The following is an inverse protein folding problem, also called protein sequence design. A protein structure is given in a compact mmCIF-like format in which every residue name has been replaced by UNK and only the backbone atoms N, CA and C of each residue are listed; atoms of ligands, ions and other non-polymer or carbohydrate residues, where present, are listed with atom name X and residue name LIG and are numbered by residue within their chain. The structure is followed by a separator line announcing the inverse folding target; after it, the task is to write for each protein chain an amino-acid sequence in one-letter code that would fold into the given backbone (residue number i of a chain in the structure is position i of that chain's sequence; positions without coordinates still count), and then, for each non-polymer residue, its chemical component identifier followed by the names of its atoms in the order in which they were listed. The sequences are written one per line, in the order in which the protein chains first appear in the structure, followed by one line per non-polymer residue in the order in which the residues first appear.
data_IF_939393982629
#
_entry.id   IF_939393982629
#
_cell.length_a   1.000
_cell.length_b   1.000
_cell.length_c   1.000
_cell.angle_alpha   90.00
_cell.angle_beta   90.00
_cell.angle_gamma   90.00
#
_symmetry.space_group_name_H-M   'P 1'
#
loop_
_entity.id
_entity.type
_entity.pdbx_description
1 polymer ?
#
# COMPACT_ATOMS: atom_id res chain seq x y z
N UNK A 1 -28.51 9.02 -1.55
CA UNK A 1 -28.20 8.66 -2.95
C UNK A 1 -27.27 7.38 -2.93
N UNK A 2 -28.61 6.46 -3.72
CA UNK A 2 -28.45 4.47 -3.88
C UNK A 2 -27.75 4.24 -4.89
N UNK A 3 -26.17 5.24 -4.46
CA UNK A 3 -24.85 4.42 -6.06
C UNK A 3 -24.45 3.44 -5.65
N UNK A 4 -24.46 1.87 -5.52
CA UNK A 4 -24.19 0.84 -5.45
C UNK A 4 -22.39 1.20 -5.56
N UNK A 5 -22.16 1.92 -6.47
CA UNK A 5 -20.66 1.54 -6.81
C UNK A 5 -20.05 3.68 -6.72
N UNK A 6 -19.05 3.18 -6.17
CA UNK A 6 -17.97 4.63 -6.01
C UNK A 6 -17.44 5.22 -7.10
N UNK A 7 -17.85 4.33 -7.92
CA UNK A 7 -16.88 5.15 -9.92
C UNK A 7 -17.86 5.51 -10.51
N UNK A 8 -19.57 5.24 -10.45
CA UNK A 8 -20.79 5.54 -11.06
C UNK A 8 -20.97 7.23 -11.32
N UNK A 9 -20.96 7.79 -10.35
CA UNK A 9 -20.95 9.34 -10.44
C UNK A 9 -19.75 9.97 -11.31
N UNK A 10 -20.32 10.98 -12.50
CA UNK A 10 -19.94 11.57 -13.51
C UNK A 10 -18.84 12.60 -13.17
N UNK A 11 -19.14 13.01 -11.65
CA UNK A 11 -18.47 14.25 -10.99
C UNK A 11 -17.55 13.39 -10.26
N UNK A 12 -16.33 13.77 -9.64
CA UNK A 12 -15.06 13.78 -9.55
C UNK A 12 -15.38 13.74 -7.78
N UNK A 13 -15.56 14.36 -7.19
CA UNK A 13 -16.44 14.97 -5.70
C UNK A 13 -17.35 14.13 -5.44
N UNK A 14 -17.96 13.86 -6.34
CA UNK A 14 -19.32 13.07 -6.00
C UNK A 14 -18.71 11.48 -6.05
N UNK A 15 -17.78 10.91 -6.54
CA UNK A 15 -17.29 9.75 -6.21
C UNK A 15 -16.44 9.77 -5.22
N UNK A 16 -15.82 10.41 -4.31
CA UNK A 16 -15.14 11.04 -3.56
C UNK A 16 -16.03 10.47 -2.27
N UNK A 17 -17.20 11.29 -2.49
CA UNK A 17 -18.23 11.36 -1.61
C UNK A 17 -18.56 9.84 -1.58
N UNK A 18 -19.05 9.34 -2.18
CA UNK A 18 -19.65 8.12 -2.24
C UNK A 18 -19.00 6.67 -1.74
N UNK A 19 -17.52 6.92 -1.77
CA UNK A 19 -16.45 6.23 -1.57
C UNK A 19 -16.35 6.61 0.02
N UNK A 20 -16.28 7.77 0.65
CA UNK A 20 -16.46 8.22 2.14
C UNK A 20 -17.61 7.17 2.59
N UNK A 21 -18.66 7.49 1.92
CA UNK A 21 -20.17 6.88 2.72
C UNK A 21 -19.89 5.42 3.07
N UNK A 22 -19.11 4.81 2.34
CA UNK A 22 -18.98 3.00 2.55
C UNK A 22 -18.22 2.63 4.29
N UNK A 23 -17.19 3.72 4.72
CA UNK A 23 -16.57 3.90 5.86
C UNK A 23 -17.33 4.54 6.79
N UNK A 24 -18.10 3.33 7.65
CA UNK A 24 -19.21 3.80 9.02
C UNK A 24 -17.77 3.61 10.27
N UNK A 25 -17.29 4.90 10.75
CA UNK A 25 -16.80 4.75 12.29
C UNK A 25 -17.18 4.02 12.91
N UNK A 26 -16.64 3.33 13.70
CA UNK A 26 -17.00 2.48 14.91
C UNK A 26 -15.79 3.60 16.09
N UNK A 27 -16.72 4.48 16.89
CA UNK A 27 -15.74 5.36 17.98
C UNK A 27 -14.91 4.70 19.25
N UNK A 28 -16.07 3.68 19.67
CA UNK A 28 -15.56 3.09 20.57
C UNK A 28 -14.11 2.06 20.11
N UNK A 29 -14.31 1.93 19.02
CA UNK A 29 -13.08 0.87 18.47
C UNK A 29 -11.54 1.85 18.09
N UNK A 30 -11.99 3.11 17.96
CA UNK A 30 -10.93 4.17 17.21
C UNK A 30 -10.63 4.79 18.24
N UNK A 31 -11.25 5.34 19.28
CA UNK A 31 -11.19 6.96 20.04
C UNK A 31 -9.95 6.39 21.11
N UNK A 32 -8.74 7.12 21.07
CA UNK A 32 -7.96 6.88 21.60
C UNK A 32 -6.86 5.73 21.14
N UNK A 33 -7.27 4.77 20.69
CA UNK A 33 -6.51 3.77 20.30
C UNK A 33 -5.81 3.65 19.35
N UNK A 34 -4.64 2.46 19.72
CA UNK A 34 -3.65 1.93 18.81
C UNK A 34 -3.85 1.04 17.59
N UNK A 35 -4.09 1.63 16.55
CA UNK A 35 -4.81 0.46 15.56
C UNK A 35 -3.88 -0.09 14.69
N UNK A 36 -3.78 -1.46 14.73
CA UNK A 36 -2.99 -2.23 13.72
C UNK A 36 -3.93 -2.68 12.64
N UNK A 37 -3.97 -1.89 11.40
CA UNK A 37 -4.59 -2.06 10.08
C UNK A 37 -3.71 -3.45 9.23
N UNK A 38 -4.44 -4.09 8.74
CA UNK A 38 -4.05 -5.05 7.46
C UNK A 38 -4.50 -5.39 6.32
N UNK A 39 -3.91 -5.06 5.21
CA UNK A 39 -4.06 -4.98 3.53
C UNK A 39 -3.54 -6.11 2.78
N UNK A 40 -4.15 -6.17 1.56
CA UNK A 40 -3.61 -6.93 0.87
C UNK A 40 -2.42 -6.57 0.07
N UNK A 41 -2.15 -5.18 -0.73
CA UNK A 41 -1.45 -4.61 -0.50
C UNK A 41 -1.16 -3.51 -0.49
N UNK A 42 -0.23 -2.77 -1.12
CA UNK A 42 0.14 -1.03 -1.30
C UNK A 42 0.61 -1.09 -2.62
N UNK A 43 0.07 -0.44 -3.68
CA UNK A 43 0.10 0.09 -5.19
C UNK A 43 0.39 1.33 -5.10
N UNK A 44 -0.18 2.32 -5.38
CA UNK A 44 -0.16 3.76 -5.16
C UNK A 44 -0.18 4.62 -3.91
N UNK A 45 -1.08 3.38 -2.60
CA UNK A 45 -1.10 4.23 -1.48
C UNK A 45 -2.18 5.47 -1.25
N UNK A 46 -3.04 5.85 -2.56
CA UNK A 46 -4.49 6.84 -2.12
C UNK A 46 -4.94 6.59 -1.42
N UNK A 47 -5.77 5.45 -1.59
CA UNK A 47 -6.88 4.97 -0.75
C UNK A 47 -6.29 4.56 0.53
N UNK A 48 -5.38 4.02 0.64
CA UNK A 48 -4.63 4.01 2.30
C UNK A 48 -4.70 4.95 2.99
N UNK A 49 -4.13 5.87 2.37
CA UNK A 49 -3.64 7.89 2.84
C UNK A 49 -5.07 8.32 3.30
N UNK A 50 -5.42 8.12 2.63
CA UNK A 50 -7.11 8.36 2.54
C UNK A 50 -7.77 7.29 3.99
N UNK A 51 -7.79 6.65 3.84
CA UNK A 51 -8.12 5.63 5.47
C UNK A 51 -7.32 6.11 6.78
N UNK A 52 -6.09 6.23 6.25
CA UNK A 52 -5.43 6.43 7.85
C UNK A 52 -5.68 7.82 8.20
N UNK A 53 -5.99 8.73 7.20
CA UNK A 53 -6.19 9.95 7.56
C UNK A 53 -7.73 10.05 8.21
N UNK A 54 -9.01 9.05 8.07
CA UNK A 54 -10.19 9.27 8.33
C UNK A 54 -10.01 8.84 9.96
N UNK A 55 -8.81 7.54 9.70
CA UNK A 55 -8.61 7.21 11.57
C UNK A 55 -8.23 7.61 12.40
N UNK A 56 -7.46 8.79 12.12
CA UNK A 56 -6.85 9.69 13.17
C UNK A 56 -8.01 10.72 12.91
N UNK A 57 -9.05 11.17 12.10
CA UNK A 57 -9.71 12.42 12.15
C UNK A 57 -10.94 11.49 13.04
N UNK A 58 -11.19 10.33 13.46
CA UNK A 58 -11.96 10.06 14.27
C UNK A 58 -11.12 9.46 16.01
N UNK A 59 -10.49 9.89 16.17
CA UNK A 59 -9.80 10.22 16.94
C UNK A 59 -8.48 9.01 17.54
N UNK A 60 -7.88 8.43 16.60
CA UNK A 60 -6.92 7.02 16.40
C UNK A 60 -5.90 7.95 17.28
N UNK A 61 -4.81 7.09 18.18
CA UNK A 61 -3.76 7.52 18.51
C UNK A 61 -2.22 6.96 17.77
N UNK A 62 -2.38 5.98 17.20
CA UNK A 62 -1.69 5.35 16.19
C UNK A 62 -1.96 4.96 14.96
N UNK A 63 -1.57 4.85 13.91
CA UNK A 63 -2.26 3.53 13.22
C UNK A 63 -0.96 3.18 12.56
N UNK A 64 -1.06 1.58 12.44
CA UNK A 64 0.28 0.98 12.20
C UNK A 64 -0.26 0.21 10.83
N UNK A 65 0.70 -0.21 10.08
CA UNK A 65 -0.30 -0.91 8.55
C UNK A 65 1.06 -2.53 8.37
N UNK A 66 0.14 -3.42 8.49
CA UNK A 66 0.90 -4.36 7.44
C UNK A 66 0.80 -4.97 6.40
N UNK A 67 1.44 -4.93 5.45
CA UNK A 67 1.25 -5.39 4.32
C UNK A 67 1.06 -6.78 4.04
N UNK A 68 -0.05 -7.96 3.63
CA UNK A 68 -0.05 -8.57 3.16
C UNK A 68 0.74 -9.97 2.42
N UNK A 69 1.33 -8.46 1.31
CA UNK A 69 2.67 -9.02 0.61
C UNK A 69 3.67 -8.19 0.21
N UNK A 70 4.97 -8.37 -0.07
CA UNK A 70 6.22 -7.87 -0.34
C UNK A 70 5.89 -6.41 -1.11
N UNK A 71 6.38 -5.53 -0.74
CA UNK A 71 6.83 -3.93 -1.74
C UNK A 71 6.26 -4.23 -3.41
N UNK A 72 5.47 -4.41 -3.98
CA UNK A 72 4.94 -4.16 -5.59
C UNK A 72 6.47 -3.12 -6.28
N UNK A 73 7.01 -3.49 -6.77
CA UNK A 73 8.17 -3.08 -7.61
C UNK A 73 8.03 -2.87 -9.35
N UNK A 74 7.11 -3.83 -9.65
CA UNK A 74 6.66 -3.91 -11.29
C UNK A 74 5.02 -4.00 -11.32
N UNK A 75 5.10 -3.64 -12.43
CA UNK A 75 3.65 -3.76 -12.61
C UNK A 75 3.68 -5.38 -13.50
N UNK A 76 2.80 -6.11 -13.66
CA UNK A 76 1.57 -7.55 -13.68
C UNK A 76 1.84 -7.30 -15.54
N UNK A 77 3.10 -8.37 -16.19
CA UNK A 77 2.84 -8.41 -17.36
C UNK A 77 2.56 -9.15 -17.25
N UNK A 78 1.36 -9.97 -17.22
CA UNK A 78 0.55 -11.74 -17.37
C UNK A 78 -1.02 -11.04 -17.42
N UNK A 79 -0.85 -10.04 -16.11
CA UNK A 79 -2.52 -9.66 -15.99
C UNK A 79 -2.44 -8.08 -15.53
N UNK A 80 -3.91 -7.49 -16.27
CA UNK A 80 -3.57 -5.61 -16.35
C UNK A 80 -4.71 -5.80 -15.41
N UNK A 81 -4.36 -6.39 -14.04
CA UNK A 81 -5.08 -5.77 -12.48
C UNK A 81 -4.72 -4.50 -12.68
N UNK A 82 -3.98 -3.36 -12.81
CA UNK A 82 -3.67 -1.97 -12.71
C UNK A 82 -3.62 -1.26 -14.07
N UNK A 83 -4.55 -0.61 -14.28
CA UNK A 83 -4.32 0.34 -15.54
C UNK A 83 -2.47 1.15 -15.37
N UNK A 84 -2.40 1.04 -14.80
CA UNK A 84 -0.89 1.70 -14.23
C UNK A 84 -0.36 1.65 -15.52
N UNK A 85 -0.12 2.79 -16.18
CA UNK A 85 0.69 2.91 -17.28
C UNK A 85 2.32 3.25 -17.69
N UNK A 86 2.31 3.89 -16.27
CA UNK A 86 3.82 3.62 -15.53
C UNK A 86 4.27 2.87 -14.14
N UNK A 87 5.17 2.39 -14.27
CA UNK A 87 5.84 1.59 -13.01
C UNK A 87 6.01 2.85 -11.98
N UNK A 88 6.23 4.53 -12.13
CA UNK A 88 6.28 5.47 -11.35
C UNK A 88 4.45 5.52 -10.90
N UNK A 89 3.76 4.98 -11.29
CA UNK A 89 2.84 4.82 -10.64
C UNK A 89 2.57 4.31 -9.09
N UNK A 90 3.68 3.32 -8.95
CA UNK A 90 3.95 2.38 -7.78
C UNK A 90 4.28 3.57 -6.68
N UNK A 91 4.08 2.99 -5.33
CA UNK A 91 4.44 3.98 -4.60
C UNK A 91 5.70 3.81 -4.09
N UNK A 92 6.03 2.63 -4.53
CA UNK A 92 7.72 2.05 -3.77
C UNK A 92 8.66 2.47 -4.93
N UNK A 93 8.25 2.30 -6.44
CA UNK A 93 9.24 2.74 -7.31
C UNK A 93 9.18 4.34 -7.55
N UNK A 94 8.40 5.43 -7.63
CA UNK A 94 8.30 6.51 -7.47
C UNK A 94 9.07 7.23 -6.09
N UNK A 95 9.30 6.49 -5.23
CA UNK A 95 10.31 6.96 -3.84
C UNK A 95 11.37 6.24 -3.92
N UNK A 96 11.55 5.39 -4.71
CA UNK A 96 12.85 5.00 -5.08
C UNK A 96 13.73 6.00 -6.19
N UNK A 97 12.71 6.05 -7.51
CA UNK A 97 13.38 7.16 -8.46
C UNK A 97 13.75 8.65 -7.81
N UNK A 98 12.87 8.96 -6.66
CA UNK A 98 13.21 10.18 -5.95
C UNK A 98 14.47 10.00 -4.90
N UNK A 99 14.63 8.98 -4.50
CA UNK A 99 15.94 9.06 -3.39
C UNK A 99 17.18 9.34 -4.64
N UNK A 100 17.30 7.63 -6.13
CA UNK A 100 18.48 7.57 -6.80
C UNK A 100 18.12 7.71 -8.46
N UNK A 101 16.88 8.05 -8.44
CA UNK A 101 17.19 8.41 -9.95
C UNK A 101 16.39 7.27 -10.87
N UNK A 102 16.51 6.94 -12.20
CA UNK A 102 16.92 5.79 -12.95
C UNK A 102 17.41 4.93 -12.43
N UNK A 103 18.37 5.02 -11.91
CA UNK A 103 19.26 4.21 -11.23
C UNK A 103 19.11 3.27 -9.90
N UNK A 104 18.26 3.77 -9.71
CA UNK A 104 17.45 3.14 -8.44
C UNK A 104 17.14 1.35 -9.12
N UNK A 105 16.70 1.32 -9.76
CA UNK A 105 16.46 0.01 -10.39
C UNK A 105 17.44 -1.13 -9.99
N UNK A 106 18.93 -0.47 -9.93
CA UNK A 106 19.72 -1.53 -10.27
C UNK A 106 19.76 -1.93 -8.39
N UNK A 107 18.94 -1.80 -7.30
CA UNK A 107 18.76 -1.71 -6.05
C UNK A 107 17.50 -2.15 -5.37
N UNK A 108 16.87 -2.77 -6.48
CA UNK A 108 15.21 -3.11 -6.16
C UNK A 108 15.42 -4.25 -4.96
N UNK A 109 16.53 -4.99 -5.13
CA UNK A 109 16.37 -6.55 -3.99
C UNK A 109 16.75 -5.49 -2.89
N UNK A 110 17.41 -4.45 -2.38
CA UNK A 110 17.85 -4.13 -1.35
C UNK A 110 16.52 -3.35 -0.89
N UNK A 111 15.84 -2.56 -1.72
CA UNK A 111 14.53 -1.85 -1.30
C UNK A 111 13.77 -3.12 -1.26
N UNK A 112 13.25 -4.07 -1.75
CA UNK A 112 12.12 -5.04 -1.32
C UNK A 112 12.28 -5.59 -0.19
N UNK A 113 13.42 -5.72 0.77
CA UNK A 113 13.97 -5.83 1.50
C UNK A 113 13.80 -5.53 2.77
N UNK A 114 13.05 -5.79 3.92
CA UNK A 114 12.33 -4.45 5.14
C UNK A 114 14.17 -4.60 5.65
N UNK A 115 14.92 -5.61 5.75
CA UNK A 115 16.29 -5.24 6.99
C UNK A 115 17.35 -4.83 5.97
N UNK A 116 17.24 -4.29 5.27
CA UNK A 116 18.62 -3.66 4.31
C UNK A 116 18.14 -1.75 5.07
N UNK A 117 18.95 -1.07 4.75
CA UNK A 117 19.35 0.62 5.02
C UNK A 117 18.37 0.73 3.51
N UNK A 118 18.33 0.35 2.74
CA UNK A 118 17.25 1.22 1.75
C UNK A 118 16.10 0.85 1.72
N UNK A 119 15.77 -0.21 2.26
CA UNK A 119 14.35 -1.30 2.77
C UNK A 119 13.43 -0.72 3.87
N UNK A 120 14.50 0.01 4.92
CA UNK A 120 13.93 0.73 6.11
C UNK A 120 13.86 2.02 5.58
N UNK A 121 14.61 3.04 5.05
CA UNK A 121 14.21 4.08 4.64
C UNK A 121 13.18 4.24 3.41
N UNK A 122 12.72 3.04 2.70
CA UNK A 122 11.99 2.95 1.84
C UNK A 122 10.28 2.88 2.91
N UNK A 123 10.59 2.17 3.91
CA UNK A 123 9.45 2.13 4.63
C UNK A 123 9.27 3.47 5.40
N UNK A 124 10.19 4.13 6.15
CA UNK A 124 9.93 5.15 6.49
C UNK A 124 9.01 6.53 5.79
N UNK A 125 9.63 6.41 4.23
CA UNK A 125 9.15 7.01 3.30
C UNK A 125 7.80 6.99 2.88
N UNK A 126 7.20 5.78 2.89
CA UNK A 126 6.02 5.57 2.81
C UNK A 126 4.93 5.77 4.09
N UNK A 127 5.70 5.48 5.37
CA UNK A 127 5.14 5.86 6.76
C UNK A 127 4.91 7.03 6.49
N UNK A 128 6.04 8.38 6.01
CA UNK A 128 5.47 9.48 6.02
C UNK A 128 4.46 10.04 5.16
N UNK A 129 4.77 9.56 4.18
CA UNK A 129 3.60 10.19 2.96
C UNK A 129 1.84 9.52 3.38
N UNK A 130 2.05 8.37 3.39
CA UNK A 130 0.79 7.44 4.45
C UNK A 130 0.03 8.04 5.30
N UNK A 131 0.93 8.60 6.27
CA UNK A 131 1.06 9.02 7.73
C UNK A 131 0.85 7.98 8.55
N UNK A 132 1.28 6.82 8.41
CA UNK A 132 1.32 5.75 9.13
C UNK A 132 2.47 6.07 10.68
N UNK A 133 1.84 5.42 11.31
CA UNK A 133 2.86 5.40 12.68
C UNK A 133 3.81 3.96 12.14
N UNK A 134 3.58 3.35 12.07
CA UNK A 134 4.48 2.21 11.49
C UNK A 134 3.98 1.15 10.06
N UNK A 135 5.31 0.82 9.50
CA UNK A 135 4.40 0.22 8.16
C UNK A 135 5.69 -1.49 7.94
N UNK A 136 4.94 -2.70 7.78
CA UNK A 136 5.54 -3.65 8.12
C UNK A 136 5.20 -4.59 6.67
N UNK A 137 5.96 -5.02 5.56
CA UNK A 137 5.79 -5.57 4.60
C UNK A 137 5.85 -7.33 5.19
N UNK A 138 5.09 -8.30 4.29
CA UNK A 138 5.61 -9.35 4.12
C UNK A 138 6.84 -9.39 3.43
N UNK A 139 7.26 -10.56 3.66
CA UNK A 139 8.26 -10.98 3.13
C UNK A 139 8.06 -11.93 1.72
N UNK A 140 9.22 -11.75 0.64
CA UNK A 140 8.71 -12.82 -0.36
C UNK A 140 9.23 -13.98 -0.12
N UNK A 141 9.62 -14.68 1.04
CA UNK A 141 9.89 -16.20 1.78
C UNK A 141 9.00 -16.46 2.82
N UNK A 142 8.23 -15.36 3.11
CA UNK A 142 6.88 -15.28 3.92
C UNK A 142 5.79 -15.75 3.55
N UNK A 143 5.90 -14.63 1.84
CA UNK A 143 4.77 -15.25 0.76
C UNK A 143 4.74 -16.74 0.25
N UNK A 144 6.06 -17.08 -0.19
CA UNK A 144 6.25 -18.73 -0.60
C UNK A 144 5.75 -19.50 0.06
N UNK A 145 6.22 -19.12 1.04
CA UNK A 145 5.75 -20.22 2.42
C UNK A 145 4.62 -20.64 2.79
N UNK A 146 4.01 -19.29 2.64
CA UNK A 146 2.35 -18.97 2.73
C UNK A 146 1.76 -20.15 1.91
N UNK A 147 2.09 -19.72 0.45
CA UNK A 147 1.41 -20.46 -0.36
C UNK A 147 1.59 -21.71 -0.84
N UNK A 148 2.82 -22.05 -0.15
CA UNK A 148 2.95 -23.59 -0.14
C UNK A 148 3.33 -24.02 -1.19
N UNK A 149 3.54 -24.14 -2.39
CA UNK A 149 4.03 -24.41 -3.78
C UNK A 149 5.42 -23.98 -3.68
N UNK A 150 6.10 -25.00 -4.37
CA UNK A 150 8.06 -24.52 -5.01
C UNK A 150 8.00 -22.97 -5.35
N UNK A 151 8.98 -22.55 -5.06
CA UNK A 151 9.12 -20.99 -5.94
C UNK A 151 9.23 -20.84 -7.32
N UNK A 152 10.02 -22.09 -7.65
CA UNK A 152 9.78 -22.16 -9.40
C UNK A 152 8.69 -22.51 -10.19
N UNK A 153 7.65 -22.74 -9.08
CA UNK A 153 6.06 -22.63 -10.02
C UNK A 153 5.21 -21.50 -9.47
N UNK A 154 5.89 -20.64 -8.76
CA UNK A 154 5.52 -19.09 -8.60
C UNK A 154 5.85 -18.41 -9.28
N UNK A 155 5.00 -17.54 -9.83
CA UNK A 155 5.55 -16.26 -10.96
C UNK A 155 5.48 -15.01 -9.64
N UNK A 156 6.90 -14.25 -9.00
CA UNK A 156 7.14 -13.75 -7.79
C UNK A 156 7.23 -12.28 -8.47
N UNK A 157 7.42 -12.31 -10.03
CA UNK A 157 7.98 -10.96 -11.11
C UNK A 157 7.46 -9.70 -10.55
N UNK A 158 6.46 -9.18 -9.70
CA UNK A 158 5.70 -8.15 -9.18
C UNK A 158 6.52 -7.34 -8.14
N UNK A 159 7.19 -8.18 -7.15
CA UNK A 159 8.12 -7.99 -6.23
C UNK A 159 9.18 -7.91 -6.06
#
# INVERSE_FOLDING_TARGET
PTWPRSFMPQNQSMRNRVAKMKLIPVRELIEGKKLLFVDDSIVRGTQMRETVEFLYANGAKEVHMRSACPPIMFGCKYLNFSRSTSELDLIARSIINEFEGKEGVKYIKEYSDSNTERGKRLIEEICRRLKLTSLGFQSLEGTVKAVGLPECKLCTYCW
#
